data_IF_797390785136
#
_entry.id   IF_797390785136
#
_cell.length_a   1.000
_cell.length_b   1.000
_cell.length_c   1.000
_cell.angle_alpha   90.00
_cell.angle_beta   90.00
_cell.angle_gamma   90.00
#
_symmetry.space_group_name_H-M   'P 1'
#
loop_
_entity.id
_entity.type
_entity.pdbx_description
1 polymer ?
#
# COMPACT_ATOMS: atom_id res chain seq x y z
N UNK A 1 60.88 5.99 -15.86
CA UNK A 1 60.63 5.60 -17.50
C UNK A 1 59.30 4.95 -17.36
N UNK A 2 58.13 5.32 -17.58
CA UNK A 2 56.74 4.79 -18.30
C UNK A 2 56.12 3.59 -17.67
N UNK A 3 55.55 3.60 -16.66
CA UNK A 3 54.41 2.59 -16.32
C UNK A 3 52.76 3.05 -16.32
N UNK A 4 52.40 3.33 -17.27
CA UNK A 4 50.90 3.44 -17.23
C UNK A 4 50.53 2.50 -17.21
N UNK A 5 48.71 2.81 -16.63
CA UNK A 5 47.82 1.35 -16.52
C UNK A 5 47.88 0.57 -15.33
N UNK A 6 47.31 0.97 -14.15
CA UNK A 6 45.64 0.27 -14.42
C UNK A 6 45.65 0.78 -13.09
N UNK A 7 44.78 1.80 -12.26
CA UNK A 7 44.06 2.03 -11.36
C UNK A 7 42.25 2.17 -12.05
N UNK A 8 41.57 1.51 -12.56
CA UNK A 8 40.60 1.42 -12.80
C UNK A 8 40.17 0.62 -11.93
N UNK A 9 40.33 1.03 -10.44
CA UNK A 9 39.59 0.16 -9.45
C UNK A 9 38.16 0.17 -9.42
N UNK A 10 37.82 -0.83 -10.25
CA UNK A 10 36.28 -1.46 -9.76
C UNK A 10 35.59 -0.34 -9.02
N UNK A 11 34.60 0.52 -9.87
CA UNK A 11 33.72 0.67 -9.15
C UNK A 11 32.98 -0.39 -8.10
N UNK A 12 32.69 -0.85 -7.24
CA UNK A 12 32.01 -1.51 -6.39
C UNK A 12 30.63 -1.04 -6.33
N UNK A 13 28.98 -1.53 -7.22
CA UNK A 13 28.13 -0.80 -7.38
C UNK A 13 27.24 -1.56 -5.93
N UNK A 14 27.11 -0.38 -5.04
CA UNK A 14 26.56 -0.43 -4.17
C UNK A 14 24.41 -0.52 -4.52
N UNK A 15 24.42 -0.18 -5.61
CA UNK A 15 23.37 0.33 -5.84
C UNK A 15 22.10 -0.22 -6.23
N UNK A 16 22.17 -1.97 -5.80
CA UNK A 16 21.10 -2.67 -6.15
C UNK A 16 20.08 -2.64 -4.46
N UNK A 17 21.07 -2.64 -3.51
CA UNK A 17 20.85 -2.64 -2.19
C UNK A 17 20.20 -0.99 -1.60
N UNK A 18 21.03 0.21 -2.51
CA UNK A 18 20.08 0.96 -2.11
C UNK A 18 18.46 1.30 -3.05
N UNK A 19 18.37 0.57 -4.11
CA UNK A 19 17.21 0.52 -4.79
C UNK A 19 16.14 -0.18 -3.91
N UNK A 20 16.66 -1.33 -3.12
CA UNK A 20 14.94 -2.43 -2.50
C UNK A 20 15.38 -1.38 -1.14
N UNK A 21 16.33 -0.76 -0.72
CA UNK A 21 15.89 -0.02 0.80
C UNK A 21 15.21 1.83 -0.16
N UNK A 22 15.28 1.69 -0.82
CA UNK A 22 14.37 3.30 -1.10
C UNK A 22 12.71 2.49 -1.51
N UNK A 23 12.71 1.16 -2.02
CA UNK A 23 11.74 0.88 -2.51
C UNK A 23 10.56 0.63 -1.33
N UNK A 24 11.55 -0.10 -0.35
CA UNK A 24 10.45 -0.54 1.35
C UNK A 24 10.49 0.79 1.47
N UNK A 25 10.91 2.07 1.61
CA UNK A 25 10.48 2.99 2.02
C UNK A 25 9.57 3.77 1.87
N UNK A 26 9.54 3.50 0.73
CA UNK A 26 8.58 4.70 -0.13
C UNK A 26 6.97 3.66 0.12
N UNK A 27 7.05 2.01 -0.01
CA UNK A 27 5.54 1.31 0.00
C UNK A 27 5.64 1.32 1.50
N UNK A 28 6.46 1.42 2.73
CA UNK A 28 6.26 1.85 4.11
C UNK A 28 5.54 3.08 3.87
N UNK A 29 6.00 4.30 3.81
CA UNK A 29 5.18 5.49 3.10
C UNK A 29 3.66 5.60 3.20
N UNK A 30 3.70 5.07 1.53
CA UNK A 30 2.34 4.39 1.07
C UNK A 30 1.50 4.12 2.14
N UNK A 31 1.65 3.01 3.11
CA UNK A 31 0.88 2.23 4.35
C UNK A 31 0.61 3.40 5.00
N UNK A 32 1.59 4.08 5.25
CA UNK A 32 1.50 5.36 6.51
C UNK A 32 0.34 6.14 5.52
N UNK A 33 0.34 6.78 4.67
CA UNK A 33 -0.28 7.70 4.44
C UNK A 33 -1.79 6.64 4.03
N UNK A 34 -2.44 6.12 3.49
CA UNK A 34 -3.73 5.45 3.60
C UNK A 34 -3.75 5.09 4.92
N UNK A 35 -3.15 4.89 6.50
CA UNK A 35 -3.91 4.88 7.67
C UNK A 35 -3.86 6.39 7.51
N UNK A 36 -3.74 7.36 7.26
CA UNK A 36 -3.89 9.09 7.55
C UNK A 36 -5.24 9.49 6.95
N UNK A 37 -5.77 8.33 5.74
CA UNK A 37 -6.95 8.33 4.82
C UNK A 37 -8.20 8.56 5.87
N UNK A 38 -8.37 8.06 7.27
CA UNK A 38 -9.11 7.13 8.22
C UNK A 38 -10.07 8.74 8.70
N UNK A 39 -9.23 9.66 9.04
CA UNK A 39 -9.55 10.86 9.25
C UNK A 39 -10.80 11.58 7.92
N UNK A 40 -10.26 11.73 6.91
CA UNK A 40 -11.11 11.97 5.63
C UNK A 40 -12.45 10.91 5.66
N UNK A 41 -11.99 9.98 5.64
CA UNK A 41 -13.36 9.11 5.79
C UNK A 41 -14.39 9.49 6.81
N UNK A 42 -14.07 9.39 7.87
CA UNK A 42 -14.73 9.58 9.54
C UNK A 42 -15.46 10.89 9.00
N UNK A 43 -14.45 11.84 8.39
CA UNK A 43 -15.50 13.14 8.13
C UNK A 43 -16.49 13.42 7.01
N UNK A 44 -15.95 12.76 5.87
CA UNK A 44 -16.99 12.25 5.12
C UNK A 44 -18.56 11.50 5.62
N UNK A 45 -18.01 10.40 6.49
CA UNK A 45 -19.21 9.80 6.64
C UNK A 45 -19.97 10.56 7.60
N UNK A 46 -19.57 10.99 8.38
CA UNK A 46 -20.49 12.39 9.48
C UNK A 46 -21.09 13.32 8.67
N UNK A 47 -20.52 13.80 7.54
CA UNK A 47 -21.27 14.59 6.34
C UNK A 47 -21.94 14.63 5.71
N UNK A 48 -22.13 12.60 5.83
CA UNK A 48 -22.92 11.96 4.63
C UNK A 48 -24.69 12.44 4.64
N UNK A 49 -24.88 13.01 3.25
CA UNK A 49 -26.59 12.84 3.05
C UNK A 49 -27.09 11.72 3.53
N UNK A 50 -27.81 10.98 4.60
CA UNK A 50 -28.29 9.70 4.95
C UNK A 50 -29.75 9.46 4.12
N UNK A 51 -30.22 10.63 3.57
CA UNK A 51 -31.85 10.69 3.07
C UNK A 51 -31.38 10.40 1.27
N UNK A 52 -29.87 10.73 0.93
CA UNK A 52 -29.86 10.33 -0.84
C UNK A 52 -30.32 8.90 -0.75
N UNK A 53 -30.48 8.63 -2.20
CA UNK A 53 -31.18 7.08 -2.79
C UNK A 53 -30.01 6.23 -3.06
N UNK A 54 -28.66 6.84 -2.37
CA UNK A 54 -27.46 6.02 -2.93
C UNK A 54 -26.43 6.76 -1.99
N UNK A 55 -26.23 5.37 -0.95
CA UNK A 55 -25.55 5.52 0.10
C UNK A 55 -23.94 5.11 -0.10
N UNK A 56 -23.24 5.61 0.29
CA UNK A 56 -21.53 5.00 0.14
C UNK A 56 -20.98 4.29 1.29
N UNK A 57 -21.06 2.93 1.02
CA UNK A 57 -20.60 2.03 1.77
C UNK A 57 -19.00 2.42 2.67
N UNK A 58 -18.85 3.13 3.61
CA UNK A 58 -17.34 3.54 4.18
C UNK A 58 -16.75 2.52 4.93
N UNK A 59 -17.55 1.48 5.32
CA UNK A 59 -16.84 0.20 5.63
C UNK A 59 -16.27 -0.33 4.84
N UNK A 60 -17.15 -0.93 3.71
CA UNK A 60 -16.41 -1.51 2.27
C UNK A 60 -14.83 -0.50 1.79
N UNK A 61 -15.20 0.76 1.95
CA UNK A 61 -13.54 1.11 1.46
C UNK A 61 -12.79 1.47 2.91
N UNK A 62 -12.83 1.13 4.13
CA UNK A 62 -12.15 0.85 5.31
C UNK A 62 -11.09 0.10 4.89
N UNK A 63 -12.32 -1.45 4.78
CA UNK A 63 -11.50 -3.14 4.46
C UNK A 63 -11.02 -2.81 3.17
N UNK A 64 -11.03 -2.21 2.34
CA UNK A 64 -9.92 -2.40 1.64
C UNK A 64 -8.84 -1.20 1.44
N UNK A 65 -9.21 -0.61 2.00
CA UNK A 65 -7.28 0.04 2.68
C UNK A 65 -7.18 -0.63 3.59
N UNK A 66 -7.61 -1.55 4.74
CA UNK A 66 -7.17 -2.19 5.11
C UNK A 66 -6.09 -3.86 4.55
N UNK A 67 -6.86 -3.88 3.70
CA UNK A 67 -6.21 -4.91 2.38
C UNK A 67 -5.11 -4.39 1.21
N UNK A 68 -5.28 -3.27 0.98
CA UNK A 68 -3.79 -2.54 0.35
C UNK A 68 -2.93 -2.59 1.26
N UNK A 69 -3.30 -2.10 2.49
CA UNK A 69 -2.12 -2.27 4.01
C UNK A 69 -1.71 -3.78 3.79
N UNK A 70 -2.11 -4.42 3.94
CA UNK A 70 -2.25 -6.07 4.31
C UNK A 70 -1.06 -6.59 3.21
N UNK A 71 -1.08 -6.36 1.76
CA UNK A 71 -1.22 -6.36 0.78
C UNK A 71 0.92 -6.01 0.69
N UNK A 72 0.82 -4.75 1.47
CA UNK A 72 2.24 -3.90 1.16
C UNK A 72 3.06 -4.47 2.20
N UNK A 73 2.49 -4.87 3.27
CA UNK A 73 2.62 -5.33 4.71
C UNK A 73 3.77 -6.79 4.78
N UNK A 74 2.57 -7.83 3.92
CA UNK A 74 3.17 -8.91 3.20
C UNK A 74 4.26 -8.82 2.03
N UNK A 75 4.40 -7.77 1.80
CA UNK A 75 5.62 -7.69 0.32
C UNK A 75 7.02 -7.37 1.24
N UNK A 76 6.87 -6.36 2.54
CA UNK A 76 8.05 -5.80 2.81
C UNK A 76 8.23 -6.65 4.14
N UNK A 77 7.17 -7.53 4.56
CA UNK A 77 7.91 -8.97 5.53
C UNK A 77 7.29 -9.99 5.08
N UNK A 78 7.79 -10.62 3.92
CA UNK A 78 7.58 -11.83 3.11
C UNK A 78 8.19 -13.10 4.58
N UNK A 79 6.60 -13.56 4.60
CA UNK A 79 6.57 -14.76 5.56
C UNK A 79 7.09 -16.17 4.75
N UNK A 80 7.70 -16.88 4.81
CA UNK A 80 8.63 -18.80 4.51
C UNK A 80 7.40 -19.21 4.33
N UNK A 81 5.89 -18.89 4.77
CA UNK A 81 4.91 -19.96 5.06
C UNK A 81 4.18 -19.93 3.32
N UNK A 82 3.70 -20.83 3.08
CA UNK A 82 2.59 -20.50 2.02
C UNK A 82 1.85 -20.17 1.58
N UNK A 83 1.78 -19.79 0.17
CA UNK A 83 1.19 -18.78 -0.78
C UNK A 83 -0.49 -18.47 -0.03
N UNK A 84 -0.06 -17.47 0.57
CA UNK A 84 -1.76 -16.68 1.35
C UNK A 84 -2.99 -16.47 0.08
N UNK A 85 -3.90 -16.89 0.08
CA UNK A 85 -5.19 -16.78 -0.76
C UNK A 85 -4.96 -14.83 -0.94
N UNK A 86 -5.30 -14.46 -2.00
CA UNK A 86 -5.59 -12.90 -2.51
C UNK A 86 -6.82 -12.63 -2.03
N UNK A 87 -6.75 -11.77 -1.31
CA UNK A 87 -8.61 -11.09 -0.83
C UNK A 87 -8.40 -10.03 -2.14
N UNK A 88 -9.20 -10.57 -3.18
CA UNK A 88 -9.51 -9.31 -4.10
C UNK A 88 -10.34 -7.93 -3.22
N UNK A 89 -10.06 -6.73 -3.58
CA UNK A 89 -10.91 -5.79 -3.36
C UNK A 89 -12.26 -5.70 -3.62
N UNK A 90 -12.82 -5.23 -2.65
CA UNK A 90 -14.55 -4.77 -2.88
C UNK A 90 -14.65 -3.64 -4.24
N UNK A 91 -14.01 -3.07 -4.29
CA UNK A 91 -14.51 -1.73 -5.06
C UNK A 91 -15.74 -1.19 -5.73
N UNK A 92 -16.81 -1.83 -5.18
CA UNK A 92 -18.22 -1.26 -4.97
C UNK A 92 -18.65 -0.96 -3.85
N UNK A 93 -18.39 0.79 -3.80
CA UNK A 93 -18.58 1.10 -2.34
C UNK A 93 -20.12 1.69 -2.39
N UNK A 94 -21.21 1.23 -3.11
CA UNK A 94 -22.48 1.44 -2.97
C UNK A 94 -23.11 0.87 -1.72
N UNK A 95 -23.53 1.07 -0.45
CA UNK A 95 -24.19 0.23 0.34
C UNK A 95 -25.15 -0.45 -0.26
N UNK A 96 -25.27 -1.63 0.16
CA UNK A 96 -26.38 -2.50 -0.59
C UNK A 96 -27.32 -2.65 0.24
N UNK A 97 -28.49 -2.18 -0.71
CA UNK A 97 -29.90 -2.02 0.69
C UNK A 97 -30.00 -3.24 1.30
N UNK A 98 -30.64 -3.04 2.35
CA UNK A 98 -30.66 -4.54 3.22
C UNK A 98 -31.72 -5.29 2.80
N UNK A 99 -30.93 -6.64 2.05
CA UNK A 99 -32.07 -7.96 2.04
C UNK A 99 -32.77 -8.02 3.22
N UNK A 100 -34.04 -7.61 3.21
CA UNK A 100 -35.45 -8.16 4.02
C UNK A 100 -34.87 -9.97 3.52
#
# INVERSE_FOLDING_TARGET
MKWPLLFCLSVLSPNLYADVDTEQRELALVSSQLNTLDYLITRAEREADYRAARQFDYDALRLDIRTLQAGIDAYLRPERSAPKPVTPLGGDYLSQAPHE
#
